data_IF_529151759689
#
_entry.id   IF_529151759689
#
_cell.length_a   1.000
_cell.length_b   1.000
_cell.length_c   1.000
_cell.angle_alpha   90.00
_cell.angle_beta   90.00
_cell.angle_gamma   90.00
#
_symmetry.space_group_name_H-M   'P 1'
#
loop_
_entity.id
_entity.type
_entity.pdbx_description
1 polymer ?
#
# COMPACT_ATOMS: atom_id res chain seq x y z
N UNK A 1 27.94 82.65 12.32
CA UNK A 1 26.87 82.64 12.98
C UNK A 1 26.18 81.54 12.08
N UNK A 2 26.71 80.41 12.32
CA UNK A 2 26.04 78.83 11.66
C UNK A 2 24.60 78.53 11.81
N UNK A 3 24.14 77.86 10.40
CA UNK A 3 22.90 77.55 10.34
C UNK A 3 23.03 76.12 10.64
N UNK A 4 22.32 75.51 12.05
CA UNK A 4 22.28 74.20 11.87
C UNK A 4 20.87 73.31 11.29
N UNK A 5 21.53 72.93 10.28
CA UNK A 5 20.31 71.57 9.62
C UNK A 5 20.33 70.12 10.56
N UNK A 6 19.03 69.99 10.79
CA UNK A 6 18.70 68.70 11.68
C UNK A 6 18.52 67.92 10.43
N UNK A 7 18.84 66.05 10.11
CA UNK A 7 18.54 65.61 9.53
C UNK A 7 17.76 64.48 10.04
N UNK A 8 16.31 64.32 9.92
CA UNK A 8 15.99 62.88 10.14
C UNK A 8 15.75 61.68 9.53
N UNK A 9 16.48 61.16 9.53
CA UNK A 9 16.70 59.65 8.60
C UNK A 9 15.32 58.68 9.63
N UNK A 10 14.55 58.76 8.48
CA UNK A 10 13.31 57.59 8.90
C UNK A 10 14.10 56.29 8.59
N UNK A 11 14.07 55.38 8.96
CA UNK A 11 14.18 53.79 9.22
C UNK A 11 13.19 53.11 8.65
N UNK A 12 12.80 53.02 7.54
CA UNK A 12 11.62 52.36 6.89
C UNK A 12 12.18 50.49 6.84
N UNK A 13 12.02 50.12 8.25
CA UNK A 13 11.92 48.45 8.42
C UNK A 13 10.87 47.99 7.60
N UNK A 14 11.13 47.65 6.56
CA UNK A 14 10.34 46.73 6.06
C UNK A 14 10.07 45.43 6.23
N UNK A 15 9.23 44.94 7.50
CA UNK A 15 9.64 43.45 8.20
C UNK A 15 7.58 42.30 6.50
N UNK A 16 9.15 41.82 5.82
CA UNK A 16 8.35 41.72 4.67
C UNK A 16 8.27 40.12 5.68
N UNK A 17 6.94 39.57 6.15
CA UNK A 17 6.17 38.44 6.26
C UNK A 17 6.59 37.62 4.87
N UNK A 18 7.57 36.90 4.80
CA UNK A 18 7.79 35.92 3.92
C UNK A 18 6.65 34.41 4.43
N UNK A 19 5.84 34.56 3.58
CA UNK A 19 4.81 33.20 3.12
C UNK A 19 5.23 32.38 2.83
N UNK A 20 6.57 31.52 3.22
CA UNK A 20 7.10 30.35 2.59
C UNK A 20 5.80 29.38 1.87
N UNK A 21 5.43 29.44 1.20
CA UNK A 21 4.87 28.71 0.42
C UNK A 21 5.27 27.34 0.40
N UNK A 22 5.61 26.44 1.90
CA UNK A 22 5.86 24.96 1.73
C UNK A 22 5.52 23.97 0.73
N UNK A 23 4.36 24.10 0.58
CA UNK A 23 3.61 23.67 -0.81
C UNK A 23 4.31 23.21 -2.12
N UNK A 24 5.19 24.23 -2.23
CA UNK A 24 5.78 24.37 -3.41
C UNK A 24 7.06 24.27 -3.71
N UNK A 25 7.93 23.79 -2.45
CA UNK A 25 9.42 23.61 -2.25
C UNK A 25 9.74 22.15 -2.42
N UNK A 26 10.52 21.50 -3.71
CA UNK A 26 10.96 20.22 -3.74
C UNK A 26 11.85 19.88 -2.62
N UNK A 27 11.20 19.55 -1.80
CA UNK A 27 12.32 18.78 -0.99
C UNK A 27 12.15 17.18 -0.59
N UNK A 28 13.60 16.64 0.07
CA UNK A 28 13.40 15.46 -0.09
C UNK A 28 12.13 15.09 0.95
N UNK A 29 11.68 12.92 1.07
CA UNK A 29 10.54 13.94 1.88
C UNK A 29 10.68 13.88 3.31
N UNK A 30 12.02 12.77 3.72
CA UNK A 30 12.69 12.78 4.90
C UNK A 30 14.15 12.66 4.71
N UNK A 31 15.42 12.08 5.59
CA UNK A 31 16.32 11.91 5.79
C UNK A 31 16.48 10.21 5.98
N UNK A 32 17.64 9.93 5.38
CA UNK A 32 17.25 8.40 5.73
C UNK A 32 17.75 7.49 7.13
N UNK A 33 18.03 8.45 8.19
CA UNK A 33 18.41 8.21 9.34
C UNK A 33 17.15 8.14 9.77
N UNK A 34 16.01 8.88 9.10
CA UNK A 34 14.95 8.81 9.92
C UNK A 34 13.83 8.04 9.27
N UNK A 35 13.86 7.82 7.83
CA UNK A 35 13.69 6.20 7.28
C UNK A 35 13.62 5.10 7.95
N UNK A 36 14.88 5.32 8.52
CA UNK A 36 15.41 3.83 8.98
C UNK A 36 14.79 3.57 10.48
N UNK A 37 14.64 4.94 10.99
CA UNK A 37 13.97 5.10 12.73
C UNK A 37 12.26 4.71 12.39
N UNK A 38 11.72 4.83 11.34
CA UNK A 38 10.43 4.34 11.44
C UNK A 38 10.26 3.40 10.52
N UNK A 39 11.36 2.42 10.06
CA UNK A 39 11.37 1.36 10.21
C UNK A 39 11.32 0.39 11.36
N UNK A 40 12.32 0.48 11.96
CA UNK A 40 12.61 -0.02 13.34
C UNK A 40 11.31 0.33 14.28
N UNK A 41 10.65 1.51 14.33
CA UNK A 41 9.86 1.76 15.13
C UNK A 41 8.55 1.26 14.56
N UNK A 42 8.31 1.27 13.25
CA UNK A 42 7.15 0.04 12.53
C UNK A 42 7.44 -1.34 13.16
N UNK A 43 8.81 -1.91 12.76
CA UNK A 43 9.42 -3.46 13.38
C UNK A 43 8.06 -3.65 14.22
N UNK A 44 9.11 -3.14 15.04
CA UNK A 44 8.79 -3.12 16.59
C UNK A 44 7.10 -3.29 16.86
N UNK A 45 6.44 -2.23 17.02
CA UNK A 45 4.77 -2.50 16.66
C UNK A 45 4.38 -3.39 16.07
N UNK A 46 4.63 -3.72 14.78
CA UNK A 46 3.98 -4.95 14.36
C UNK A 46 4.17 -6.27 14.87
N UNK A 47 5.12 -6.15 15.36
CA UNK A 47 5.56 -7.45 16.60
C UNK A 47 4.93 -8.25 17.56
N UNK A 48 4.56 -6.10 18.55
CA UNK A 48 4.31 -6.21 19.39
C UNK A 48 2.39 -6.76 19.30
N UNK A 49 2.03 -5.92 18.13
CA UNK A 49 0.30 -6.37 17.66
C UNK A 49 0.30 -7.78 17.56
N UNK A 50 1.31 -8.66 16.55
CA UNK A 50 1.09 -10.29 15.99
C UNK A 50 1.75 -10.89 17.23
N UNK A 51 2.46 -10.74 18.11
CA UNK A 51 2.46 -11.14 19.91
C UNK A 51 1.08 -11.35 20.16
N UNK A 52 0.32 -9.84 20.42
CA UNK A 52 -0.60 -10.19 21.37
C UNK A 52 -1.84 -10.37 20.57
N UNK A 53 -2.32 -10.22 19.18
CA UNK A 53 -3.01 -10.40 18.24
C UNK A 53 -4.32 -8.75 18.67
N UNK A 54 -2.98 -8.12 19.11
CA UNK A 54 -4.03 -6.45 19.31
C UNK A 54 -3.34 -5.51 18.13
N UNK A 55 -4.60 -5.34 17.22
CA UNK A 55 -4.13 -4.35 16.26
C UNK A 55 -4.01 -2.45 16.91
N UNK A 56 -4.38 -2.58 18.27
CA UNK A 56 -3.94 -1.22 18.95
C UNK A 56 -2.51 -1.27 18.91
N UNK A 57 -1.86 -2.08 19.20
CA UNK A 57 -0.53 -2.00 19.44
C UNK A 57 0.38 -1.04 18.09
N UNK A 58 -0.28 -1.00 16.64
CA UNK A 58 0.02 -0.62 15.40
C UNK A 58 -0.52 0.04 14.96
N UNK A 59 -1.41 0.14 15.38
CA UNK A 59 -2.31 1.28 14.77
C UNK A 59 -1.84 3.01 14.71
N UNK A 60 -1.11 3.04 15.25
CA UNK A 60 -0.09 4.37 15.20
C UNK A 60 0.51 4.60 14.13
N UNK A 61 1.19 2.93 13.60
CA UNK A 61 1.94 2.53 12.68
C UNK A 61 1.60 2.08 11.19
N UNK A 62 0.16 2.23 11.24
CA UNK A 62 -0.19 1.27 9.74
C UNK A 62 -1.50 2.17 9.18
N UNK A 63 -1.55 2.47 8.16
CA UNK A 63 -2.36 3.14 7.54
C UNK A 63 -2.78 2.31 6.35
N UNK A 64 -4.23 2.54 5.37
CA UNK A 64 -4.36 1.97 4.47
C UNK A 64 -4.88 0.94 4.12
N UNK A 65 -4.45 0.08 3.06
CA UNK A 65 -4.29 -1.59 2.90
C UNK A 65 -3.69 -1.98 3.79
N UNK A 66 -2.65 -1.58 4.22
CA UNK A 66 -1.74 -2.33 5.13
C UNK A 66 -2.79 -2.59 6.81
N UNK A 67 -3.16 -1.90 7.24
CA UNK A 67 -4.34 -1.33 8.15
C UNK A 67 -5.20 -2.32 8.16
N UNK A 68 -6.08 -2.35 7.14
CA UNK A 68 -7.23 -3.42 6.70
C UNK A 68 -6.71 -4.83 7.12
N UNK A 69 -5.95 -5.24 6.03
CA UNK A 69 -5.26 -6.75 5.67
C UNK A 69 -4.74 -7.01 7.09
N UNK A 70 -3.60 -6.14 7.77
CA UNK A 70 -3.05 -6.48 9.00
C UNK A 70 -4.28 -7.04 10.39
N UNK A 71 -5.32 -5.37 10.39
CA UNK A 71 -5.92 -6.32 11.84
C UNK A 71 -6.72 -6.54 11.59
N UNK A 72 -7.32 -6.91 10.12
CA UNK A 72 -8.45 -8.19 9.51
C UNK A 72 -7.17 -9.38 10.46
N UNK A 73 -6.61 -9.72 9.85
CA UNK A 73 -5.77 -11.05 10.24
C UNK A 73 -5.42 -10.67 11.98
N UNK A 74 -5.38 -9.78 13.09
CA UNK A 74 -4.76 -9.82 14.07
C UNK A 74 -6.33 -10.10 14.79
N UNK A 75 -7.54 -9.27 14.31
CA UNK A 75 -8.67 -9.80 14.79
C UNK A 75 -9.53 -11.25 15.08
N UNK A 76 -8.99 -11.58 13.54
CA UNK A 76 -9.02 -13.56 13.52
C UNK A 76 -8.86 -13.86 14.39
N UNK A 77 -6.72 -13.81 14.26
CA UNK A 77 -6.02 -14.36 14.91
C UNK A 77 -6.45 -14.26 17.32
N UNK A 78 -7.29 -13.08 17.37
CA UNK A 78 -7.34 -12.78 18.68
C UNK A 78 -8.80 -13.35 18.86
N UNK A 79 -9.79 -13.51 17.85
CA UNK A 79 -10.80 -14.66 18.37
C UNK A 79 -10.74 -15.91 18.54
N UNK A 80 -9.25 -16.53 17.50
CA UNK A 80 -8.89 -17.69 17.84
C UNK A 80 -7.91 -18.14 18.81
N UNK A 81 -7.43 -17.31 19.48
CA UNK A 81 -6.07 -17.24 20.53
C UNK A 81 -6.33 -16.05 21.48
N UNK A 82 -7.14 -15.59 22.06
CA UNK A 82 -7.66 -14.86 23.33
C UNK A 82 -6.29 -14.31 24.07
N UNK A 83 -6.00 -15.37 24.75
CA UNK A 83 -4.34 -15.17 25.23
C UNK A 83 -2.96 -14.07 24.20
N UNK A 84 -3.09 -14.43 22.90
CA UNK A 84 -2.37 -13.59 22.26
C UNK A 84 -1.21 -15.02 21.35
N UNK A 85 -0.93 -14.65 20.36
CA UNK A 85 0.10 -15.24 18.92
C UNK A 85 1.11 -16.69 19.93
N UNK A 86 0.89 -17.65 20.09
CA UNK A 86 1.51 -19.03 20.74
C UNK A 86 2.85 -19.61 19.78
N UNK A 87 2.38 -19.24 17.89
CA UNK A 87 3.27 -19.29 17.30
C UNK A 87 3.70 -17.65 16.96
N UNK A 88 3.78 -16.82 17.45
CA UNK A 88 4.81 -15.91 17.34
C UNK A 88 6.42 -16.07 17.14
N UNK A 89 7.12 -14.97 15.80
CA UNK A 89 8.16 -15.56 15.49
C UNK A 89 8.45 -14.12 15.45
N UNK A 90 9.17 -12.97 15.92
CA UNK A 90 9.25 -11.59 15.79
C UNK A 90 9.87 -11.63 14.00
N UNK A 91 9.00 -10.58 12.96
CA UNK A 91 9.69 -10.27 12.36
C UNK A 91 10.73 -9.47 11.96
N UNK A 92 11.64 -10.07 11.53
CA UNK A 92 13.30 -9.20 10.90
C UNK A 92 13.53 -8.20 9.91
N UNK A 93 13.68 -7.22 10.16
CA UNK A 93 14.19 -6.65 8.62
C UNK A 93 15.62 -6.41 8.55
N UNK A 94 16.10 -6.46 7.72
CA UNK A 94 17.80 -6.31 7.41
C UNK A 94 17.70 -5.69 6.10
N UNK A 95 19.03 -5.65 6.13
CA UNK A 95 19.90 -4.84 4.46
C UNK A 95 18.80 -3.92 3.76
N UNK A 96 18.55 -3.17 4.54
CA UNK A 96 16.91 -2.26 4.42
C UNK A 96 17.90 -0.70 3.47
N UNK A 97 17.08 -0.83 2.33
CA UNK A 97 17.66 0.25 1.26
C UNK A 97 16.03 1.32 1.75
N UNK A 98 16.76 2.70 0.84
CA UNK A 98 15.76 3.77 1.12
C UNK A 98 15.54 4.59 -0.01
N UNK A 99 14.50 4.36 -0.87
CA UNK A 99 14.09 5.04 -2.02
C UNK A 99 13.16 6.81 -1.70
N UNK A 100 13.77 7.49 -1.54
CA UNK A 100 13.23 8.87 -0.88
C UNK A 100 12.98 10.26 -1.92
N UNK A 101 11.43 9.94 -2.32
CA UNK A 101 11.37 11.03 -3.15
C UNK A 101 11.72 12.47 -3.20
N UNK A 102 12.00 13.70 -3.51
CA UNK A 102 12.34 14.87 -3.58
C UNK A 102 10.93 15.04 -4.24
N UNK A 103 9.68 16.07 -3.40
CA UNK A 103 8.59 16.29 -3.74
C UNK A 103 8.39 17.54 -3.39
N UNK A 104 7.39 18.01 -3.53
CA UNK A 104 6.34 19.46 -2.89
C UNK A 104 5.18 18.66 -2.51
N UNK A 105 4.97 19.54 -1.54
CA UNK A 105 3.52 19.35 -0.77
C UNK A 105 3.39 18.02 0.34
N UNK A 106 2.34 17.30 0.44
CA UNK A 106 2.19 16.51 1.33
C UNK A 106 1.69 15.26 0.33
N UNK A 107 0.74 14.28 0.79
CA UNK A 107 1.67 13.57 1.91
C UNK A 107 3.10 13.41 2.05
N UNK A 108 4.27 13.26 2.60
CA UNK A 108 5.70 12.83 2.83
C UNK A 108 5.64 11.14 2.61
N UNK A 109 6.14 10.67 1.85
CA UNK A 109 6.57 9.32 1.45
C UNK A 109 7.77 8.58 1.66
N UNK A 110 7.92 7.69 1.32
CA UNK A 110 9.35 6.74 1.21
C UNK A 110 9.06 5.46 0.82
N UNK A 111 9.93 4.49 0.10
CA UNK A 111 10.17 3.35 -0.16
C UNK A 111 11.10 2.72 1.06
N UNK A 112 11.02 1.48 1.79
CA UNK A 112 11.87 1.20 2.44
C UNK A 112 11.51 -0.55 1.63
N UNK A 113 12.52 -1.09 0.94
CA UNK A 113 12.94 -2.10 0.51
C UNK A 113 14.21 -3.06 1.57
N UNK A 114 13.63 -4.23 2.22
CA UNK A 114 14.38 -5.30 2.82
C UNK A 114 14.40 -6.60 2.95
N UNK A 115 14.94 -6.97 3.39
CA UNK A 115 15.46 -8.54 3.93
C UNK A 115 14.51 -8.97 4.99
N UNK A 116 13.34 -9.63 4.92
CA UNK A 116 12.84 -10.07 5.93
C UNK A 116 13.00 -11.65 6.25
N UNK A 117 12.96 -12.08 7.49
CA UNK A 117 13.16 -13.59 7.58
C UNK A 117 12.27 -14.35 7.61
N UNK A 118 11.11 -13.48 7.36
CA UNK A 118 9.52 -14.04 6.31
C UNK A 118 9.78 -13.74 5.11
N UNK A 119 8.64 -14.86 4.17
CA UNK A 119 8.68 -14.32 2.97
C UNK A 119 9.50 -15.29 1.96
N UNK A 120 10.42 -16.31 2.18
CA UNK A 120 11.35 -16.98 1.59
C UNK A 120 11.87 -16.73 0.46
N UNK A 121 12.80 -15.71 1.05
CA UNK A 121 13.87 -14.91 0.08
C UNK A 121 13.33 -13.52 -0.62
N UNK A 122 12.25 -13.49 -0.95
CA UNK A 122 11.42 -12.15 -1.34
C UNK A 122 11.69 -11.00 -0.22
N UNK A 123 11.95 -9.50 -0.93
CA UNK A 123 12.43 -8.29 -0.86
C UNK A 123 11.12 -7.64 0.25
N UNK A 124 10.97 -7.46 1.55
CA UNK A 124 9.41 -6.64 1.84
C UNK A 124 9.84 -4.99 1.15
N UNK A 125 8.67 -4.74 0.92
CA UNK A 125 8.81 -3.42 -0.14
C UNK A 125 8.02 -2.62 0.46
N UNK A 126 7.93 -1.71 1.84
CA UNK A 126 7.12 -1.07 2.22
C UNK A 126 7.02 0.14 2.26
N UNK A 127 5.67 1.08 2.04
CA UNK A 127 5.46 2.49 1.86
C UNK A 127 5.02 3.35 2.56
N UNK A 128 6.42 3.87 3.40
CA UNK A 128 5.95 5.05 4.64
C UNK A 128 5.06 5.90 3.68
N UNK A 129 4.24 6.30 4.79
CA UNK A 129 3.35 7.91 4.16
C UNK A 129 3.49 8.70 5.47
N UNK A 130 3.48 10.05 5.65
CA UNK A 130 3.10 10.79 6.55
C UNK A 130 2.17 12.31 6.11
N UNK A 131 1.30 12.71 6.50
CA UNK A 131 0.60 13.96 6.39
C UNK A 131 1.08 15.03 7.29
N UNK A 132 1.72 15.35 8.06
CA UNK A 132 2.17 16.35 9.13
C UNK A 132 3.49 15.93 8.97
N UNK A 133 4.33 17.47 9.42
CA UNK A 133 5.32 17.10 10.47
C UNK A 133 5.74 16.44 11.81
N UNK A 134 5.10 16.16 12.50
CA UNK A 134 4.75 16.24 13.59
C UNK A 134 4.22 14.53 13.81
N UNK A 135 3.35 14.47 12.75
CA UNK A 135 2.81 13.15 12.29
C UNK A 135 3.97 11.65 12.41
N UNK A 136 3.18 10.73 12.55
CA UNK A 136 4.40 9.36 12.94
C UNK A 136 4.35 8.87 11.72
N UNK A 137 5.23 8.77 10.93
CA UNK A 137 5.56 7.55 9.91
C UNK A 137 4.65 6.03 9.94
N UNK A 138 3.28 5.99 8.61
CA UNK A 138 2.47 5.09 8.86
C UNK A 138 3.12 4.12 7.49
N UNK A 139 3.07 2.68 7.78
CA UNK A 139 2.93 2.12 6.34
C UNK A 139 2.05 1.70 5.63
N UNK A 140 1.71 2.51 4.91
CA UNK A 140 0.85 2.18 4.19
C UNK A 140 0.46 1.30 2.92
N UNK A 141 1.28 0.53 2.05
CA UNK A 141 1.54 -0.49 1.25
C UNK A 141 2.59 -1.21 1.86
N UNK A 142 2.51 -2.59 1.74
CA UNK A 142 2.99 -3.59 2.05
C UNK A 142 3.10 -4.63 0.99
N UNK A 143 4.14 -4.94 0.43
CA UNK A 143 4.09 -5.96 -0.56
C UNK A 143 5.60 -6.98 -0.58
N UNK A 144 4.95 -7.99 -1.67
CA UNK A 144 6.98 -9.48 -1.71
C UNK A 144 6.82 -9.26 -3.23
N UNK A 145 8.65 -8.97 -3.36
CA UNK A 145 8.71 -8.98 -4.47
C UNK A 145 9.92 -9.52 -4.95
N UNK A 146 10.57 -10.08 -5.80
CA UNK A 146 11.85 -11.06 -6.11
C UNK A 146 12.77 -10.13 -6.13
N UNK A 147 14.46 -10.46 -5.41
CA UNK A 147 15.14 -9.10 -5.63
C UNK A 147 15.39 -8.60 -7.09
N UNK A 148 16.20 -9.61 -7.86
CA UNK A 148 15.69 -9.36 -8.98
C UNK A 148 14.86 -8.73 -10.09
N UNK A 149 13.75 -8.60 -9.32
CA UNK A 149 12.29 -7.70 -9.80
C UNK A 149 12.31 -6.29 -9.24
N UNK A 150 13.18 -5.90 -8.71
CA UNK A 150 13.31 -4.54 -7.74
C UNK A 150 14.02 -3.75 -8.96
N UNK A 151 13.38 -2.74 -9.23
CA UNK A 151 14.03 -1.99 -11.07
C UNK A 151 15.19 -1.07 -10.13
N UNK A 152 15.66 -0.32 -10.80
CA UNK A 152 16.54 0.46 -10.65
C UNK A 152 16.13 1.77 -10.51
N UNK A 153 16.12 3.12 -9.66
CA UNK A 153 15.21 4.22 -9.86
C UNK A 153 16.02 5.28 -10.11
N UNK A 154 15.58 6.22 -10.84
CA UNK A 154 15.81 7.94 -11.12
C UNK A 154 16.03 8.23 -9.88
N UNK A 155 17.54 9.09 -9.72
CA UNK A 155 17.72 9.62 -9.15
C UNK A 155 18.23 11.07 -9.52
N UNK A 156 18.77 11.78 -8.75
CA UNK A 156 19.08 13.62 -8.98
C UNK A 156 20.57 12.86 -8.41
N UNK A 157 21.30 14.52 -8.73
CA UNK A 157 23.04 14.47 -8.20
C UNK A 157 22.92 14.10 -6.79
N UNK A 158 21.93 13.99 -5.48
CA UNK A 158 22.01 14.05 -4.32
C UNK A 158 21.30 12.74 -4.02
N UNK A 159 20.94 12.06 -5.05
CA UNK A 159 20.47 10.76 -4.82
C UNK A 159 19.26 10.84 -4.10
N UNK A 160 18.44 11.74 -4.39
CA UNK A 160 17.06 11.56 -4.38
C UNK A 160 15.76 11.15 -5.52
N UNK A 161 15.12 10.01 -5.10
CA UNK A 161 14.08 9.84 -6.36
C UNK A 161 13.29 10.73 -6.87
N UNK A 162 12.60 10.70 -7.66
CA UNK A 162 12.05 11.18 -8.43
C UNK A 162 10.38 10.55 -8.30
N UNK A 163 9.05 10.99 -7.31
CA UNK A 163 8.35 10.86 -7.27
C UNK A 163 7.30 11.02 -9.17
N UNK A 164 6.26 9.98 -9.61
CA UNK A 164 5.35 9.96 -10.74
C UNK A 164 4.09 10.54 -10.12
N UNK A 165 3.80 11.45 -10.51
CA UNK A 165 2.00 12.09 -10.37
C UNK A 165 1.16 11.06 -11.26
N UNK A 166 -0.05 10.88 -9.90
CA UNK A 166 -0.52 10.27 -10.44
C UNK A 166 -1.66 9.91 -11.38
N UNK A 167 -1.83 11.18 -12.07
CA UNK A 167 -2.07 11.61 -13.71
C UNK A 167 -1.03 11.95 -14.67
N UNK A 168 -0.18 11.23 -14.11
CA UNK A 168 1.15 11.25 -15.38
C UNK A 168 0.75 10.23 -16.95
N UNK A 169 0.86 11.14 -17.81
CA UNK A 169 0.82 10.86 -19.37
C UNK A 169 1.71 10.18 -20.28
N UNK A 170 2.91 10.06 -19.25
CA UNK A 170 4.00 9.60 -19.46
C UNK A 170 4.77 7.94 -19.26
N UNK A 171 3.21 7.58 -18.84
CA UNK A 171 3.28 6.05 -19.17
C UNK A 171 1.94 5.55 -19.74
N UNK A 172 2.32 4.15 -19.98
CA UNK A 172 1.45 3.31 -20.83
C UNK A 172 -0.07 3.24 -20.04
N UNK A 173 -0.23 3.28 -18.58
CA UNK A 173 -1.16 3.71 -17.83
C UNK A 173 -0.89 4.80 -17.02
N UNK A 174 -1.50 5.86 -16.79
CA UNK A 174 -1.20 6.78 -15.66
C UNK A 174 -1.71 6.23 -14.08
N UNK A 175 -0.49 6.18 -13.07
CA UNK A 175 -0.59 5.91 -11.76
C UNK A 175 -2.12 5.59 -10.94
N UNK A 176 -2.79 6.79 -11.46
CA UNK A 176 -4.20 6.76 -11.03
C UNK A 176 -5.10 6.16 -11.48
N UNK A 177 -5.39 5.74 -12.51
CA UNK A 177 -6.13 4.85 -12.71
C UNK A 177 -5.75 3.11 -13.21
N UNK A 178 -4.65 2.61 -12.78
CA UNK A 178 -4.27 1.32 -12.18
C UNK A 178 -4.74 0.69 -11.20
N UNK A 179 -5.23 1.06 -10.33
CA UNK A 179 -6.58 0.41 -9.60
C UNK A 179 -8.13 -0.13 -10.72
N UNK A 180 -8.06 0.80 -10.85
CA UNK A 180 -9.62 0.83 -11.94
C UNK A 180 -9.41 -0.31 -13.35
N UNK A 181 -8.22 0.08 -13.92
CA UNK A 181 -7.78 -0.52 -14.97
C UNK A 181 -7.54 -1.93 -14.68
N UNK A 182 -6.92 -2.55 -13.53
CA UNK A 182 -6.80 -4.40 -13.17
C UNK A 182 -8.15 -4.58 -12.45
N UNK A 183 -8.88 -3.85 -11.61
CA UNK A 183 -10.37 -4.20 -11.88
C UNK A 183 -10.99 -4.34 -12.98
N UNK A 184 -10.84 -3.75 -13.77
CA UNK A 184 -11.44 -4.24 -14.64
C UNK A 184 -10.94 -5.30 -15.87
N UNK A 185 -9.55 -5.51 -15.74
CA UNK A 185 -8.87 -6.20 -16.25
C UNK A 185 -9.25 -7.50 -15.65
N UNK A 186 -9.49 -7.64 -14.73
CA UNK A 186 -9.62 -9.12 -13.99
C UNK A 186 -11.36 -9.53 -14.57
N UNK A 187 -11.90 -8.78 -14.52
CA UNK A 187 -13.13 -9.10 -15.52
C UNK A 187 -13.28 -9.15 -16.84
N UNK A 188 -12.69 -8.49 -17.59
CA UNK A 188 -12.84 -8.31 -19.12
C UNK A 188 -11.47 -8.82 -19.72
N UNK A 189 -10.34 -9.14 -19.10
CA UNK A 189 -9.23 -9.18 -19.66
C UNK A 189 -8.87 -8.09 -20.36
N UNK A 190 -7.74 -8.36 -21.29
CA UNK A 190 -7.33 -7.13 -22.21
C UNK A 190 -5.85 -7.30 -22.17
N UNK A 191 -5.05 -6.34 -22.69
CA UNK A 191 -3.33 -6.28 -23.14
C UNK A 191 -2.94 -5.06 -22.34
N UNK A 192 -3.58 -4.22 -21.52
CA UNK A 192 -2.81 -3.57 -20.80
C UNK A 192 -1.95 -4.01 -19.64
N UNK A 193 -2.47 -5.12 -19.01
CA UNK A 193 -1.37 -5.94 -18.01
C UNK A 193 -0.72 -7.53 -18.93
N UNK A 194 0.89 -7.46 -18.52
CA UNK A 194 1.50 -8.32 -18.67
C UNK A 194 0.80 -9.69 -18.21
N UNK A 195 1.31 -10.98 -18.85
CA UNK A 195 0.64 -12.16 -18.55
C UNK A 195 1.95 -12.75 -17.46
N UNK A 196 0.89 -13.22 -16.17
CA UNK A 196 1.28 -13.12 -15.15
C UNK A 196 0.93 -14.04 -13.89
N UNK A 197 1.49 -14.44 -12.68
CA UNK A 197 0.60 -15.05 -11.83
C UNK A 197 -0.45 -13.71 -11.02
N UNK A 198 -0.49 -12.87 -11.02
CA UNK A 198 -1.31 -12.15 -10.45
C UNK A 198 -2.06 -11.34 -11.60
N UNK A 199 -2.24 -11.77 -12.70
CA UNK A 199 -2.98 -11.11 -13.88
C UNK A 199 -3.54 -12.28 -14.64
N UNK A 200 -2.78 -13.28 -15.83
CA UNK A 200 -3.98 -14.51 -16.34
C UNK A 200 -3.97 -15.63 -15.28
N UNK A 201 -3.29 -15.32 -14.71
CA UNK A 201 -2.64 -16.83 -13.75
C UNK A 201 -4.21 -16.74 -13.47
N UNK A 202 -4.23 -15.35 -12.75
CA UNK A 202 -5.40 -15.52 -11.13
C UNK A 202 -6.69 -15.32 -12.06
N UNK A 203 -6.98 -14.76 -13.07
CA UNK A 203 -8.41 -14.85 -13.90
C UNK A 203 -8.69 -16.29 -14.05
N UNK A 204 -7.27 -17.44 -14.19
CA UNK A 204 -7.60 -18.58 -14.60
C UNK A 204 -7.99 -19.19 -13.50
N UNK A 205 -7.04 -19.57 -12.23
CA UNK A 205 -7.94 -19.75 -11.06
C UNK A 205 -9.14 -19.25 -10.92
N UNK A 206 -9.64 -18.27 -10.74
CA UNK A 206 -10.85 -17.50 -10.36
C UNK A 206 -12.06 -18.35 -11.57
N UNK A 207 -11.96 -18.44 -13.01
CA UNK A 207 -12.28 -19.32 -13.86
C UNK A 207 -12.43 -20.72 -13.25
N UNK A 208 -11.47 -21.43 -12.56
CA UNK A 208 -11.60 -22.98 -12.48
C UNK A 208 -12.37 -22.96 -10.34
N UNK A 209 -12.69 -21.88 -10.36
CA UNK A 209 -13.37 -21.45 -8.72
C UNK A 209 -14.44 -21.26 -9.22
N UNK A 210 -15.33 -20.66 -10.30
CA UNK A 210 -16.67 -19.82 -10.67
C UNK A 210 -17.44 -20.50 -10.73
N UNK A 211 -17.49 -22.15 -11.16
CA UNK A 211 -18.45 -23.31 -11.23
C UNK A 211 -17.95 -24.61 -11.04
N UNK A 212 -18.32 -25.02 -9.65
CA UNK A 212 -18.02 -26.54 -9.32
C UNK A 212 -19.60 -26.83 -8.99
N UNK A 213 -19.61 -28.44 -9.16
CA UNK A 213 -20.83 -29.08 -9.04
C UNK A 213 -21.36 -28.94 -7.35
N UNK A 214 -22.30 -27.80 -7.51
CA UNK A 214 -23.10 -27.37 -6.10
C UNK A 214 -23.23 -26.13 -5.90
N UNK A 215 -22.32 -25.50 -6.23
CA UNK A 215 -21.28 -24.51 -6.10
C UNK A 215 -21.13 -23.26 -6.93
N UNK A 216 -21.86 -22.03 -7.14
CA UNK A 216 -21.17 -21.01 -7.82
C UNK A 216 -20.43 -19.94 -6.74
N UNK A 217 -19.10 -19.07 -7.82
CA UNK A 217 -18.87 -18.09 -7.21
C UNK A 217 -18.44 -17.16 -7.97
N UNK A 218 -18.82 -16.04 -7.66
CA UNK A 218 -19.13 -14.39 -8.80
C UNK A 218 -18.06 -13.33 -7.63
N UNK A 219 -17.83 -12.97 -8.60
CA UNK A 219 -16.76 -11.84 -8.35
C UNK A 219 -16.66 -10.55 -8.72
N UNK A 220 -16.91 -9.63 -7.86
CA UNK A 220 -16.54 -8.28 -7.65
C UNK A 220 -15.36 -7.43 -7.12
N UNK A 221 -14.93 -6.83 -8.45
CA UNK A 221 -13.31 -6.04 -8.27
C UNK A 221 -13.79 -4.65 -8.23
N UNK A 222 -13.33 -3.73 -7.23
CA UNK A 222 -13.75 -2.43 -7.19
C UNK A 222 -12.11 -1.56 -7.36
N UNK A 223 -11.94 -0.67 -7.64
CA UNK A 223 -10.85 0.46 -7.08
C UNK A 223 -11.15 1.04 -5.78
N UNK A 224 -9.75 0.96 -5.35
CA UNK A 224 -9.07 1.92 -4.04
C UNK A 224 -8.28 2.90 -4.38
N UNK A 225 -8.68 4.34 -4.44
CA UNK A 225 -7.88 5.00 -4.77
C UNK A 225 -7.66 6.98 -4.03
N UNK A 226 -8.68 6.93 -3.16
CA UNK A 226 -8.55 8.16 -1.97
C UNK A 226 -7.98 7.58 -1.01
N UNK A 227 -7.84 8.82 -0.47
CA UNK A 227 -6.68 9.24 0.59
C UNK A 227 -5.38 8.14 0.96
N UNK A 228 -5.28 7.29 2.56
CA UNK A 228 -4.04 6.28 2.46
C UNK A 228 -4.01 5.13 0.86
N UNK A 229 -5.27 4.95 0.35
CA UNK A 229 -5.19 3.91 -0.87
C UNK A 229 -4.69 4.89 -2.27
N UNK A 230 -4.20 6.17 -2.13
CA UNK A 230 -3.81 6.50 -3.25
C UNK A 230 -2.12 6.17 -3.80
N UNK A 231 -2.59 5.91 -5.18
CA UNK A 231 -1.42 5.21 -5.63
C UNK A 231 -0.17 6.58 -5.29
N UNK A 232 0.91 5.44 -5.00
CA UNK A 232 2.13 6.37 -5.20
C UNK A 232 3.01 5.68 -6.34
N UNK A 233 3.84 6.81 -6.19
CA UNK A 233 4.58 5.92 -7.57
C UNK A 233 6.09 6.81 -7.94
N UNK A 234 7.01 6.08 -8.17
CA UNK A 234 8.56 5.72 -7.90
C UNK A 234 9.25 5.89 -9.40
N UNK A 235 9.81 7.01 -10.33
CA UNK A 235 10.29 7.33 -11.63
C UNK A 235 11.34 6.02 -11.66
N UNK A 236 11.06 4.81 -12.46
CA UNK A 236 12.57 3.74 -12.59
C UNK A 236 13.96 4.88 -13.72
N UNK A 237 14.92 4.27 -13.80
CA UNK A 237 15.57 4.30 -14.66
C UNK A 237 15.57 4.62 -16.31
N UNK A 238 14.54 3.18 -16.59
CA UNK A 238 14.22 3.23 -17.85
C UNK A 238 12.99 3.99 -18.35
N UNK A 239 13.09 5.12 -17.58
CA UNK A 239 11.36 6.02 -17.90
C UNK A 239 10.38 5.33 -17.12
N UNK A 240 10.34 4.25 -17.08
CA UNK A 240 8.35 3.98 -16.41
C UNK A 240 8.72 4.08 -14.99
N UNK A 241 8.11 3.41 -14.58
CA UNK A 241 7.55 3.50 -12.93
C UNK A 241 6.69 2.55 -12.13
N UNK A 242 7.69 1.87 -10.99
CA UNK A 242 6.88 1.30 -9.92
C UNK A 242 5.83 1.83 -8.94
N UNK A 243 4.83 1.66 -9.31
CA UNK A 243 3.64 2.02 -8.67
C UNK A 243 2.84 0.82 -7.79
N UNK A 244 3.01 1.33 -6.58
CA UNK A 244 1.92 0.77 -5.77
C UNK A 244 0.64 1.25 -5.96
N UNK A 245 -0.73 0.23 -5.49
CA UNK A 245 -1.80 0.78 -5.53
C UNK A 245 -2.96 -0.16 -4.70
N UNK A 246 -4.28 -0.14 -4.60
CA UNK A 246 -5.11 -0.66 -3.73
C UNK A 246 -5.92 -1.63 -4.50
N UNK A 247 -6.88 -2.57 -4.80
CA UNK A 247 -7.60 -2.79 -5.19
C UNK A 247 -8.88 -4.03 -4.05
N UNK A 248 -10.13 -3.63 -3.93
CA UNK A 248 -11.41 -4.64 -2.89
C UNK A 248 -11.99 -5.36 -3.95
N UNK A 249 -12.04 -6.72 -3.46
CA UNK A 249 -12.50 -7.84 -3.95
C UNK A 249 -13.78 -8.23 -3.21
N UNK A 250 -14.70 -8.66 -3.85
CA UNK A 250 -15.54 -9.38 -3.61
C UNK A 250 -15.80 -10.97 -4.07
N UNK A 251 -15.73 -11.89 -3.15
CA UNK A 251 -16.32 -13.34 -3.85
C UNK A 251 -17.50 -13.49 -2.96
N UNK A 252 -18.60 -14.11 -3.37
CA UNK A 252 -19.70 -14.85 -3.87
C UNK A 252 -19.77 -16.07 -3.56
N UNK A 253 -19.40 -17.14 -2.63
CA UNK A 253 -20.06 -18.24 -2.91
C UNK A 253 -21.62 -18.71 -2.75
N UNK A 254 -22.30 -19.31 -3.67
CA UNK A 254 -23.46 -19.75 -3.42
C UNK A 254 -24.06 -21.43 -3.76
N UNK A 255 -24.45 -22.27 -2.87
CA UNK A 255 -24.68 -23.42 -2.72
C UNK A 255 -26.04 -23.75 -3.59
N UNK A 256 -26.19 -24.68 -4.62
CA UNK A 256 -27.43 -25.51 -4.60
C UNK A 256 -28.50 -25.19 -3.83
N UNK A 257 -29.37 -25.23 -4.26
CA UNK A 257 -31.03 -25.73 -3.56
C UNK A 257 -30.50 -26.51 -2.43
N UNK A 258 -30.95 -26.51 -0.93
CA UNK A 258 -30.70 -28.17 -0.23
C UNK A 258 -29.42 -27.94 -0.10
N UNK A 259 -28.21 -27.28 -0.49
CA UNK A 259 -27.10 -27.84 0.10
C UNK A 259 -26.71 -26.17 0.89
N UNK A 260 -25.22 -26.38 1.34
CA UNK A 260 -24.30 -25.39 2.23
C UNK A 260 -23.59 -25.44 1.48
N UNK A 261 -22.93 -24.00 1.55
CA UNK A 261 -21.54 -23.44 1.80
C UNK A 261 -20.22 -24.06 2.33
N UNK A 262 -19.65 -25.02 1.73
CA UNK A 262 -18.58 -25.31 2.10
C UNK A 262 -17.94 -24.74 3.60
N UNK A 263 -17.95 -25.20 4.65
CA UNK A 263 -17.48 -24.51 6.03
C UNK A 263 -16.14 -23.87 5.89
N UNK A 264 -16.07 -22.62 6.37
CA UNK A 264 -14.87 -22.18 5.76
C UNK A 264 -13.82 -22.44 6.96
N UNK A 265 -12.87 -21.80 6.63
CA UNK A 265 -11.37 -22.03 7.97
C UNK A 265 -12.00 -21.19 8.98
N UNK A 266 -11.27 -21.08 10.46
CA UNK A 266 -11.59 -20.17 11.65
C UNK A 266 -10.97 -18.89 11.50
N UNK A 267 -10.06 -18.96 10.54
CA UNK A 267 -9.60 -16.92 10.34
C UNK A 267 -11.06 -16.91 9.44
N UNK A 268 -11.33 -17.14 8.21
CA UNK A 268 -13.15 -16.70 8.10
C UNK A 268 -13.87 -16.68 8.59
N UNK A 269 -14.47 -17.62 9.83
CA UNK A 269 -14.96 -17.64 10.63
C UNK A 269 -15.46 -16.53 11.51
N UNK A 270 -13.73 -16.60 12.14
CA UNK A 270 -13.49 -15.58 13.09
C UNK A 270 -14.06 -13.47 11.99
N UNK A 271 -14.39 -13.25 11.04
CA UNK A 271 -14.59 -12.17 10.65
C UNK A 271 -16.04 -12.32 9.79
N UNK A 272 -16.59 -13.33 10.17
CA UNK A 272 -17.85 -14.05 9.18
C UNK A 272 -18.98 -13.44 10.03
N UNK A 273 -19.64 -12.43 9.84
CA UNK A 273 -20.66 -11.86 10.42
C UNK A 273 -22.22 -13.00 10.03
N UNK A 274 -23.42 -13.22 10.98
CA UNK A 274 -23.80 -13.68 10.62
C UNK A 274 -23.66 -15.25 10.10
N UNK A 275 -25.30 -16.22 10.18
CA UNK A 275 -25.49 -17.74 9.82
C UNK A 275 -24.60 -18.04 8.45
N UNK A 276 -24.05 -18.81 8.13
CA UNK A 276 -24.02 -19.20 6.57
C UNK A 276 -24.74 -20.30 6.45
N UNK A 277 -25.39 -19.72 5.81
CA UNK A 277 -26.66 -20.86 5.31
C UNK A 277 -26.46 -21.28 3.50
N UNK A 278 -27.20 -20.68 2.77
CA UNK A 278 -26.66 -21.14 1.39
C UNK A 278 -26.03 -20.05 0.78
N UNK A 279 -25.49 -18.90 1.31
CA UNK A 279 -24.28 -18.23 0.79
C UNK A 279 -23.09 -17.61 1.58
N UNK A 280 -22.04 -17.39 1.49
CA UNK A 280 -20.78 -16.88 1.78
C UNK A 280 -20.85 -15.55 1.23
N UNK A 281 -20.87 -14.37 1.36
CA UNK A 281 -19.82 -13.41 0.34
C UNK A 281 -18.70 -12.92 1.69
N UNK A 282 -17.80 -12.75 0.71
CA UNK A 282 -16.27 -12.52 1.60
C UNK A 282 -15.79 -11.40 0.58
N UNK A 283 -14.79 -10.26 1.22
CA UNK A 283 -14.50 -9.40 0.88
C UNK A 283 -13.04 -9.43 1.15
N UNK A 284 -12.32 -9.12 0.41
CA UNK A 284 -11.10 -9.10 0.34
C UNK A 284 -10.22 -7.52 -0.11
N UNK A 285 -9.64 -6.89 0.93
CA UNK A 285 -8.40 -5.68 0.26
C UNK A 285 -7.05 -6.19 -0.29
N UNK A 286 -6.23 -5.73 -1.21
CA UNK A 286 -5.49 -6.44 -1.93
C UNK A 286 -4.41 -5.04 -1.93
N UNK A 287 -3.31 -5.36 -1.87
CA UNK A 287 -1.90 -4.20 -2.32
C UNK A 287 -1.10 -4.81 -3.35
N UNK A 288 -1.28 -4.00 -4.49
CA UNK A 288 -0.32 -4.01 -5.88
C UNK A 288 1.14 -3.83 -5.39
N UNK A 289 1.47 -4.23 -6.48
CA UNK A 289 2.97 -3.49 -7.03
C UNK A 289 3.48 -3.85 -8.50
N UNK A 290 2.96 -3.12 -9.04
CA UNK A 290 3.39 -3.24 -10.89
C UNK A 290 4.55 -2.37 -11.24
N UNK A 291 5.30 -2.20 -12.53
CA UNK A 291 5.95 -1.79 -13.08
C UNK A 291 4.77 -1.17 -14.34
N UNK A 292 4.81 -0.04 -14.32
CA UNK A 292 4.26 0.80 -15.35
C UNK A 292 5.15 1.22 -16.86
N UNK A 293 5.50 0.55 -17.55
CA UNK A 293 6.67 1.27 -18.53
C UNK A 293 5.61 2.61 -19.37
N UNK A 294 6.78 3.34 -20.11
CA UNK A 294 6.39 4.56 -20.77
C UNK A 294 5.63 3.60 -21.65
N UNK A 295 5.56 2.86 -22.45
CA UNK A 295 4.53 1.76 -23.48
C UNK A 295 4.76 0.58 -23.40
N UNK A 296 3.77 -0.40 -24.09
CA UNK A 296 3.42 -1.47 -23.67
C UNK A 296 2.93 -1.86 -22.50
N UNK A 297 2.72 -3.28 -22.25
CA UNK A 297 2.03 -3.96 -20.83
C UNK A 297 2.23 -3.23 -19.59
N UNK A 298 1.71 -3.43 -18.26
CA UNK A 298 1.88 -3.29 -17.19
C UNK A 298 1.59 -4.76 -16.36
N UNK A 299 3.39 -4.15 -15.78
CA UNK A 299 3.88 -5.53 -15.35
C UNK A 299 3.35 -5.51 -13.66
N UNK A 300 2.70 -6.67 -12.99
CA UNK A 300 2.26 -6.87 -11.76
C UNK A 300 3.17 -7.68 -10.95
N UNK A 301 4.22 -6.92 -10.49
CA UNK A 301 5.52 -8.10 -9.66
C UNK A 301 5.06 -8.79 -8.46
N UNK A 302 4.13 -7.88 -7.50
CA UNK A 302 3.68 -8.51 -6.83
C UNK A 302 2.22 -8.26 -5.79
N UNK A 303 1.51 -9.04 -5.02
CA UNK A 303 0.30 -8.96 -4.78
C UNK A 303 0.35 -9.34 -3.11
N UNK A 304 -0.15 -8.67 -2.14
CA UNK A 304 -0.79 -9.34 -1.17
C UNK A 304 -1.94 -8.84 -0.64
N UNK A 305 -2.77 -10.03 -0.39
CA UNK A 305 -4.62 -10.32 -0.27
C UNK A 305 -4.51 -10.56 1.12
N UNK A 306 -5.83 -9.65 1.92
CA UNK A 306 -6.01 -9.99 3.37
C UNK A 306 -7.71 -10.50 3.42
N UNK A 307 -8.39 -11.03 3.61
CA UNK A 307 -9.60 -11.16 3.84
C UNK A 307 -10.31 -10.11 5.28
N UNK A 308 -10.83 -9.21 4.82
CA UNK A 308 -11.11 -8.03 5.79
C UNK A 308 -12.71 -8.40 6.62
N UNK A 309 -13.27 -8.80 5.64
CA UNK A 309 -14.71 -9.42 6.45
C UNK A 309 -15.55 -10.20 5.33
N UNK A 310 -16.19 -10.99 6.20
CA UNK A 310 -17.06 -12.32 5.69
C UNK A 310 -18.41 -11.51 5.71
N UNK A 311 -19.98 -12.35 5.41
CA UNK A 311 -21.52 -12.19 5.76
C UNK A 311 -21.33 -13.76 4.94
N UNK A 312 -22.20 -14.43 5.94
CA UNK A 312 -23.00 -15.49 5.87
C UNK A 312 -24.83 -15.10 5.64
N UNK A 313 -25.46 -15.57 4.63
CA UNK A 313 -26.72 -15.49 4.25
C UNK A 313 -27.48 -16.68 3.78
#
# INVERSE_FOLDING_TARGET
MLVAVSATALSVTASGCVVVHGEREVLPATTRAEAAKALEEFTAAYNKADEAYDGSLDADHTTGALADIDGARLKAGRANSPEGNTRHVPLELTDAKFTIPAKAGWPRWFLADAAGNKGGGTRWLLVFTRDGLDDTWEVAYLTLVAPDDIPEFKTDKDGWAEAVPANSTELAVPPGELSKDYATYLKDGGDAFAEGPHTTGWRAQRGKKSSRPGLATQYIDEPMTNGDYAPLALRTEDGGALVFFTTRHFEKQTAAAGASVPTPNKDVLALTDGEIQQSLTMEFVSNEVALAPADGPVEVLGRIQGLTSAKGE
#
